data_IF_547058418243
#
_entry.id   IF_547058418243
#
_cell.length_a   1.000
_cell.length_b   1.000
_cell.length_c   1.000
_cell.angle_alpha   90.00
_cell.angle_beta   90.00
_cell.angle_gamma   90.00
#
_symmetry.space_group_name_H-M   'P 1'
#
loop_
_entity.id
_entity.type
_entity.pdbx_description
1 polymer ?
#
# COMPACT_ATOMS: atom_id res chain seq x y z
N UNK A 1 29.71 21.20 3.98
CA UNK A 1 29.22 20.00 4.47
C UNK A 1 28.08 19.95 5.01
N UNK A 2 27.30 20.23 5.63
CA UNK A 2 25.61 20.57 6.04
C UNK A 2 24.82 20.37 4.57
N UNK A 3 25.19 21.77 3.59
CA UNK A 3 24.29 22.42 3.06
C UNK A 3 24.13 20.87 1.46
N UNK A 4 25.43 20.34 1.56
CA UNK A 4 25.44 19.00 0.76
C UNK A 4 24.67 17.88 1.02
N UNK A 5 24.47 17.71 2.75
CA UNK A 5 23.79 16.50 3.03
C UNK A 5 22.37 16.78 3.05
N UNK A 6 21.66 18.04 3.11
CA UNK A 6 20.79 18.50 3.33
C UNK A 6 20.24 18.66 1.31
N UNK A 7 20.88 19.34 0.55
CA UNK A 7 20.65 18.84 -0.99
C UNK A 7 20.33 17.21 -1.15
N UNK A 8 21.52 16.09 -0.71
CA UNK A 8 21.13 14.95 -0.88
C UNK A 8 19.90 14.37 -0.35
N UNK A 9 19.44 14.19 0.78
CA UNK A 9 18.28 14.10 1.23
C UNK A 9 17.27 14.67 0.94
N UNK A 10 17.01 15.60 0.14
CA UNK A 10 15.89 16.76 -0.53
C UNK A 10 15.94 15.83 -1.95
N UNK A 11 17.07 15.00 -2.47
CA UNK A 11 17.02 14.58 -3.60
C UNK A 11 16.59 13.00 -3.47
N UNK A 12 17.45 12.01 -2.50
CA UNK A 12 16.46 11.21 -1.70
C UNK A 12 14.79 10.79 -1.54
N UNK A 13 14.44 12.10 -1.21
CA UNK A 13 12.91 11.91 -1.04
C UNK A 13 11.96 11.63 -2.11
N UNK A 14 12.06 12.12 -3.47
CA UNK A 14 11.25 12.10 -4.62
C UNK A 14 11.67 10.57 -4.89
N UNK A 15 12.84 10.26 -5.09
CA UNK A 15 13.31 9.01 -5.76
C UNK A 15 12.57 7.48 -4.46
N UNK A 16 12.67 7.99 -3.21
CA UNK A 16 12.04 6.75 -2.45
C UNK A 16 10.76 7.13 -2.28
N UNK A 17 10.17 8.01 -2.71
CA UNK A 17 8.51 8.48 -2.78
C UNK A 17 7.92 7.19 -4.32
N UNK A 18 8.96 7.71 -5.48
CA UNK A 18 8.52 6.97 -6.63
C UNK A 18 8.59 5.84 -6.68
N UNK A 19 9.80 5.12 -5.78
CA UNK A 19 9.92 3.58 -5.71
C UNK A 19 8.94 3.52 -4.43
N UNK A 20 8.77 3.69 -3.82
CA UNK A 20 7.41 3.73 -2.61
C UNK A 20 6.04 3.02 -3.50
N UNK A 21 5.48 4.06 -4.65
CA UNK A 21 4.72 4.17 -5.55
C UNK A 21 4.57 2.90 -6.48
N UNK A 22 5.26 2.95 -6.90
CA UNK A 22 5.94 1.82 -8.28
C UNK A 22 5.45 0.45 -6.74
N UNK A 23 6.00 -0.07 -5.78
CA UNK A 23 6.04 -0.88 -4.88
C UNK A 23 4.28 -1.15 -4.61
N UNK A 24 3.69 -0.13 -4.18
CA UNK A 24 1.93 0.25 -3.91
C UNK A 24 1.37 -0.20 -5.06
N UNK A 25 1.85 0.31 -6.16
CA UNK A 25 1.46 -0.21 -7.50
C UNK A 25 1.02 -1.51 -8.01
N UNK A 26 2.40 -1.78 -7.64
CA UNK A 26 2.97 -3.86 -8.00
C UNK A 26 2.07 -4.40 -7.04
N UNK A 27 1.77 -3.90 -6.03
CA UNK A 27 0.88 -4.97 -4.96
C UNK A 27 -0.44 -4.43 -4.83
N UNK A 28 -0.91 -3.94 -5.76
CA UNK A 28 -2.48 -3.29 -5.73
C UNK A 28 -2.85 -3.29 -7.02
N UNK A 29 -2.35 -3.79 -8.32
CA UNK A 29 -2.50 -3.88 -9.54
C UNK A 29 -2.41 -5.49 -9.60
N UNK A 30 -1.31 -6.25 -9.05
CA UNK A 30 -1.22 -7.94 -8.63
C UNK A 30 -2.33 -8.40 -8.64
N UNK A 31 -2.51 -9.89 -9.66
CA UNK A 31 -3.78 -10.58 -9.67
C UNK A 31 -4.09 -11.27 -8.09
N UNK A 32 -3.37 -10.49 -6.85
CA UNK A 32 -4.16 -11.10 -5.90
C UNK A 32 -5.17 -9.95 -5.15
N UNK A 33 -6.22 -10.34 -4.82
CA UNK A 33 -7.29 -9.19 -3.52
C UNK A 33 -6.48 -9.29 -2.50
N UNK A 34 -5.98 -8.36 -2.33
CA UNK A 34 -4.85 -7.91 -0.82
C UNK A 34 -5.94 -8.40 0.12
N UNK A 35 -7.31 -7.87 0.27
CA UNK A 35 -8.14 -8.48 1.20
C UNK A 35 -8.40 -10.36 1.87
N UNK A 36 -8.13 -10.89 0.50
CA UNK A 36 -7.83 -12.56 0.39
C UNK A 36 -6.80 -12.85 0.61
N UNK A 37 -5.61 -11.99 0.43
CA UNK A 37 -4.27 -12.64 1.07
C UNK A 37 -4.42 -11.96 2.44
N UNK A 38 -4.90 -11.02 2.95
CA UNK A 38 -4.84 -11.01 4.24
C UNK A 38 -5.40 -11.67 5.36
N UNK A 39 -6.66 -12.51 4.54
CA UNK A 39 -7.48 -13.40 5.35
C UNK A 39 -6.83 -14.52 5.93
N UNK A 40 -6.09 -15.01 4.17
CA UNK A 40 -5.53 -16.43 4.48
C UNK A 40 -4.49 -16.31 5.21
N UNK A 41 -3.36 -15.03 5.29
CA UNK A 41 -2.49 -14.89 5.94
C UNK A 41 -2.56 -14.79 7.68
N UNK A 42 -4.05 -14.91 7.77
CA UNK A 42 -4.75 -14.33 9.37
C UNK A 42 -5.35 -15.82 9.48
N UNK A 43 -5.23 -17.18 8.49
CA UNK A 43 -6.12 -18.04 8.69
C UNK A 43 -7.67 -18.28 9.21
N UNK A 44 -7.96 -17.17 8.53
CA UNK A 44 -9.55 -16.87 8.25
C UNK A 44 -10.14 -17.82 7.01
N UNK A 45 -11.16 -18.28 6.67
CA UNK A 45 -11.53 -18.87 5.81
C UNK A 45 -12.31 -17.82 4.87
N UNK A 46 -11.95 -17.72 4.05
CA UNK A 46 -12.54 -16.62 2.64
C UNK A 46 -13.90 -16.55 2.80
N UNK A 47 -14.60 -16.42 3.27
CA UNK A 47 -16.26 -16.10 3.27
C UNK A 47 -16.32 -14.91 2.41
N UNK A 48 -17.29 -14.77 1.57
CA UNK A 48 -17.70 -13.56 0.56
C UNK A 48 -17.69 -12.60 1.91
N UNK A 49 -18.55 -12.57 2.81
CA UNK A 49 -19.05 -11.81 4.11
C UNK A 49 -18.02 -11.44 4.46
N UNK A 50 -16.97 -11.96 4.50
CA UNK A 50 -15.61 -11.76 5.68
C UNK A 50 -14.40 -10.96 4.30
N UNK A 51 -14.52 -11.06 3.49
CA UNK A 51 -13.94 -10.33 2.52
C UNK A 51 -14.61 -8.89 2.13
N UNK A 52 -15.56 -9.26 1.86
CA UNK A 52 -16.41 -7.44 2.06
C UNK A 52 -16.27 -6.79 3.59
N UNK A 53 -16.21 -6.75 4.59
CA UNK A 53 -15.50 -6.81 5.62
C UNK A 53 -14.69 -6.34 6.00
N UNK A 54 -13.59 -7.04 5.46
CA UNK A 54 -11.70 -7.16 5.24
C UNK A 54 -11.73 -5.86 4.50
N UNK A 55 -12.44 -5.90 3.28
CA UNK A 55 -11.99 -4.85 2.07
C UNK A 55 -12.43 -3.42 2.89
N UNK A 56 -13.53 -3.54 3.52
CA UNK A 56 -13.72 -2.01 4.23
C UNK A 56 -12.72 -1.75 4.81
N UNK A 57 -12.51 -2.62 6.02
CA UNK A 57 -11.17 -2.41 7.51
C UNK A 57 -10.71 -2.15 6.52
N UNK A 58 -9.62 -2.44 5.35
CA UNK A 58 -8.61 -2.01 4.80
C UNK A 58 -8.78 -0.66 4.22
N UNK A 59 -10.08 -0.36 3.72
CA UNK A 59 -9.61 0.70 3.09
C UNK A 59 -9.75 0.31 1.63
N UNK A 60 -9.75 -0.40 1.04
CA UNK A 60 -9.56 -0.76 0.16
C UNK A 60 -10.73 -0.23 -1.17
N UNK A 61 -11.75 -0.13 -0.47
CA UNK A 61 -13.16 0.49 -1.11
C UNK A 61 -12.73 2.24 -1.54
N UNK A 62 -11.71 2.68 -0.56
CA UNK A 62 -11.47 3.98 -0.86
C UNK A 62 -10.49 4.40 -2.20
N UNK A 63 -10.98 5.71 -2.61
CA UNK A 63 -10.00 6.32 -3.67
C UNK A 63 -8.54 5.58 -3.61
N UNK A 64 -7.34 5.40 -4.86
CA UNK A 64 -6.16 5.09 -4.92
C UNK A 64 -4.72 5.99 -4.26
N UNK A 65 -5.56 7.29 -4.20
CA UNK A 65 -4.78 8.02 -3.33
C UNK A 65 -5.00 8.22 -1.83
N UNK A 66 -5.64 8.10 -1.53
CA UNK A 66 -6.45 7.62 0.06
C UNK A 66 -5.46 7.09 0.44
N UNK A 67 -5.56 5.64 -0.18
CA UNK A 67 -4.92 4.40 0.22
C UNK A 67 -3.61 4.55 0.11
N UNK A 68 -2.70 5.04 -0.88
CA UNK A 68 -1.31 5.21 -1.29
C UNK A 68 -0.89 6.28 0.40
N UNK A 69 -1.74 7.05 0.71
CA UNK A 69 -1.41 7.92 1.86
C UNK A 69 -1.52 7.47 3.11
N UNK A 70 -2.41 6.27 3.19
CA UNK A 70 -2.81 5.32 4.35
C UNK A 70 -1.66 3.46 4.53
N UNK A 71 -1.01 3.89 3.03
CA UNK A 71 0.21 2.99 3.14
C UNK A 71 1.16 2.91 3.95
#
# INVERSE_FOLDING_TARGET
MIRYILRRIVLLIPMVLAASVIIFLMLRLGTGDPALDYLRLSNLPPTPEMVASTRVMLGLDQPLVVQYGTW
#
